data_IF_463777926395
#
_entry.id   IF_463777926395
#
_cell.length_a   1.000
_cell.length_b   1.000
_cell.length_c   1.000
_cell.angle_alpha   90.00
_cell.angle_beta   90.00
_cell.angle_gamma   90.00
#
_symmetry.space_group_name_H-M   'P 1'
#
loop_
_entity.id
_entity.type
_entity.pdbx_description
1 polymer ?
#
# COMPACT_ATOMS: atom_id res chain seq x y z
N UNK A 1 -8.23 40.35 -22.13
CA UNK A 1 -7.95 39.39 -22.62
C UNK A 1 -7.31 38.13 -20.94
N UNK A 2 -6.68 39.30 -19.91
CA UNK A 2 -6.26 38.44 -18.94
C UNK A 2 -7.23 37.49 -18.09
N UNK A 3 -8.62 38.23 -17.86
CA UNK A 3 -9.71 37.88 -16.91
C UNK A 3 -10.53 36.30 -17.58
N UNK A 4 -10.55 36.43 -18.83
CA UNK A 4 -10.95 34.89 -19.33
C UNK A 4 -9.79 33.84 -18.93
N UNK A 5 -8.62 34.16 -19.30
CA UNK A 5 -7.49 32.87 -19.47
C UNK A 5 -7.57 32.41 -17.71
N UNK A 6 -7.40 33.60 -16.72
CA UNK A 6 -7.62 33.25 -15.65
C UNK A 6 -8.78 32.46 -14.86
N UNK A 7 -9.75 32.48 -15.27
CA UNK A 7 -11.01 31.88 -15.11
C UNK A 7 -10.61 30.34 -15.84
N UNK A 8 -10.23 30.57 -16.76
CA UNK A 8 -10.18 28.55 -17.88
C UNK A 8 -8.94 28.36 -16.73
N UNK A 9 -7.98 28.69 -16.26
CA UNK A 9 -6.96 28.37 -15.27
C UNK A 9 -7.68 27.75 -14.24
N UNK A 10 -8.26 28.74 -13.60
CA UNK A 10 -9.02 28.13 -12.31
C UNK A 10 -10.17 26.95 -12.58
N UNK A 11 -10.81 26.69 -13.38
CA UNK A 11 -11.33 25.59 -14.00
C UNK A 11 -10.74 24.61 -14.15
N UNK A 12 -9.29 24.66 -14.56
CA UNK A 12 -8.48 23.17 -14.88
C UNK A 12 -8.49 23.11 -13.64
N UNK A 13 -7.95 23.63 -12.41
CA UNK A 13 -7.12 23.67 -11.36
C UNK A 13 -8.61 22.76 -10.63
N UNK A 14 -9.69 23.26 -10.51
CA UNK A 14 -11.16 23.15 -9.89
C UNK A 14 -11.32 21.26 -10.47
N UNK A 15 -11.37 20.94 -11.78
CA UNK A 15 -11.22 20.02 -12.23
C UNK A 15 -10.03 18.70 -12.15
N UNK A 16 -8.86 18.92 -11.92
CA UNK A 16 -8.07 18.21 -11.39
C UNK A 16 -7.85 18.10 -10.24
N UNK A 17 -8.29 18.58 -9.24
CA UNK A 17 -8.71 18.59 -7.98
C UNK A 17 -9.81 17.45 -7.74
N UNK A 18 -10.60 17.70 -8.22
CA UNK A 18 -12.42 16.90 -8.59
C UNK A 18 -11.34 15.21 -9.15
N UNK A 19 -10.25 15.52 -10.37
CA UNK A 19 -10.48 14.00 -10.42
C UNK A 19 -8.82 13.18 -9.73
N UNK A 20 -8.47 13.86 -8.82
CA UNK A 20 -7.65 13.62 -7.64
C UNK A 20 -8.74 12.87 -6.45
N UNK A 21 -10.06 13.15 -6.18
CA UNK A 21 -10.46 12.56 -5.38
C UNK A 21 -11.32 11.72 -5.91
N UNK A 22 -11.69 11.54 -7.03
CA UNK A 22 -11.87 10.31 -7.84
C UNK A 22 -11.17 9.29 -7.68
N UNK A 23 -10.18 9.55 -8.19
CA UNK A 23 -8.91 8.57 -8.63
C UNK A 23 -8.94 7.98 -7.03
N UNK A 24 -8.71 8.68 -5.81
CA UNK A 24 -8.90 8.15 -4.62
C UNK A 24 -9.48 7.39 -3.90
N UNK A 25 -10.71 7.59 -4.15
CA UNK A 25 -11.88 7.43 -4.04
C UNK A 25 -12.11 5.52 -4.74
N UNK A 26 -11.95 5.90 -6.18
CA UNK A 26 -11.86 4.30 -6.91
C UNK A 26 -10.44 3.47 -6.55
N UNK A 27 -9.67 3.61 -6.44
CA UNK A 27 -8.60 2.81 -5.44
C UNK A 27 -8.89 2.11 -4.19
N UNK A 28 -9.69 3.31 -3.40
CA UNK A 28 -10.11 2.34 -2.68
C UNK A 28 -11.83 1.33 -2.22
N UNK A 29 -12.40 1.71 -3.11
CA UNK A 29 -13.58 0.97 -3.74
C UNK A 29 -12.91 -0.40 -4.12
N UNK A 30 -12.10 -0.20 -5.47
CA UNK A 30 -11.74 -1.31 -5.70
C UNK A 30 -11.02 -2.54 -4.75
N UNK A 31 -9.98 -1.93 -3.70
CA UNK A 31 -9.57 -2.87 -2.64
C UNK A 31 -10.80 -3.38 -1.81
N UNK A 32 -11.19 -2.81 -1.36
CA UNK A 32 -12.66 -3.39 -0.35
C UNK A 32 -13.70 -4.01 -1.05
N UNK A 33 -14.06 -4.00 -2.90
CA UNK A 33 -14.81 -5.17 -3.61
C UNK A 33 -14.30 -5.98 -3.84
N UNK A 34 -12.85 -5.91 -4.24
CA UNK A 34 -12.19 -7.16 -4.74
C UNK A 34 -10.96 -7.74 -3.59
N UNK A 35 -11.19 -7.39 -2.06
CA UNK A 35 -10.49 -7.67 -0.93
C UNK A 35 -10.02 -8.92 -1.16
N UNK A 36 -8.89 -9.24 -1.32
CA UNK A 36 -8.15 -10.74 -0.69
C UNK A 36 -7.03 -10.91 0.33
N UNK A 37 -6.43 -11.40 0.88
CA UNK A 37 -5.99 -11.79 2.10
C UNK A 37 -4.54 -12.30 2.17
N UNK A 38 -3.37 -11.97 2.05
CA UNK A 38 -2.45 -12.65 2.53
C UNK A 38 -1.65 -12.26 3.68
N UNK A 39 -0.30 -12.34 3.52
CA UNK A 39 0.60 -11.92 4.63
C UNK A 39 1.82 -11.95 3.97
N UNK A 40 2.28 -10.51 4.55
CA UNK A 40 3.82 -9.37 4.26
C UNK A 40 4.72 -9.86 5.09
N UNK A 41 6.13 -9.28 5.03
CA UNK A 41 6.27 -8.69 5.09
C UNK A 41 7.25 -7.27 5.09
N UNK A 42 7.23 -6.89 6.83
CA UNK A 42 8.37 -5.26 6.09
C UNK A 42 9.36 -5.53 5.85
N UNK A 43 9.67 -4.95 4.94
CA UNK A 43 11.08 -4.95 4.41
C UNK A 43 11.92 -3.68 5.07
N UNK A 44 11.47 -2.68 4.62
CA UNK A 44 12.32 -1.49 5.29
C UNK A 44 11.37 0.07 4.97
N UNK A 45 12.34 0.77 5.54
CA UNK A 45 11.29 2.55 5.84
C UNK A 45 12.03 3.15 4.68
N UNK A 46 11.65 3.90 3.39
CA UNK A 46 12.36 5.13 3.71
C UNK A 46 11.83 6.50 3.85
N UNK A 47 13.07 6.73 4.07
CA UNK A 47 13.23 8.26 4.61
C UNK A 47 12.96 9.25 3.96
N UNK A 48 12.53 10.38 3.99
CA UNK A 48 13.03 11.72 2.93
C UNK A 48 12.24 13.01 3.60
N UNK A 49 13.01 14.22 3.54
CA UNK A 49 12.94 15.12 4.65
C UNK A 49 11.59 15.90 4.83
N UNK A 50 10.33 15.21 4.32
CA UNK A 50 9.03 15.61 5.07
C UNK A 50 7.85 14.67 4.47
N UNK A 51 8.60 12.61 4.62
CA UNK A 51 8.06 11.84 4.17
C UNK A 51 8.48 11.09 4.51
N UNK A 52 7.39 9.89 5.11
CA UNK A 52 8.36 8.70 4.97
C UNK A 52 7.40 7.25 4.30
N UNK A 53 7.91 6.16 4.17
CA UNK A 53 7.53 5.47 2.87
C UNK A 53 7.55 3.88 3.88
N UNK A 54 6.40 3.03 4.23
CA UNK A 54 6.70 1.60 4.24
C UNK A 54 6.94 0.96 3.20
N UNK A 55 7.80 0.12 2.52
CA UNK A 55 7.80 -1.38 2.30
C UNK A 55 6.97 -2.61 2.41
N UNK A 56 6.65 -3.35 2.00
CA UNK A 56 6.57 -4.82 2.51
C UNK A 56 6.98 -5.35 1.01
N UNK A 57 7.47 -6.98 0.94
CA UNK A 57 7.33 -7.95 0.23
C UNK A 57 6.08 -9.16 0.71
N UNK A 58 5.38 -9.55 -0.28
CA UNK A 58 4.34 -10.50 -0.30
C UNK A 58 4.15 -11.39 -1.31
N UNK A 59 3.15 -12.64 -1.64
CA UNK A 59 3.37 -13.45 -2.42
C UNK A 59 2.13 -13.46 -3.17
N UNK A 60 1.76 -13.73 -4.39
CA UNK A 60 0.47 -14.05 -4.56
C UNK A 60 0.39 -14.75 -5.96
N UNK A 61 -0.56 -15.62 -5.85
CA UNK A 61 -0.20 -17.04 -7.39
C UNK A 61 1.27 -17.02 -7.88
N UNK A 62 1.99 -17.84 -6.43
CA UNK A 62 3.60 -17.92 -6.41
C UNK A 62 3.99 -16.61 -7.27
N UNK A 63 3.76 -15.22 -7.78
CA UNK A 63 4.63 -14.37 -7.28
C UNK A 63 5.03 -13.27 -6.72
N UNK A 64 6.61 -12.98 -6.36
CA UNK A 64 6.65 -12.35 -5.17
C UNK A 64 6.85 -10.64 -5.79
N UNK A 65 5.62 -9.70 -4.90
CA UNK A 65 5.54 -8.45 -5.13
C UNK A 65 6.61 -7.73 -4.03
N UNK A 66 6.83 -6.40 -4.43
CA UNK A 66 7.47 -5.62 -3.54
C UNK A 66 6.58 -3.92 -3.63
N UNK A 67 5.98 -3.88 -2.44
CA UNK A 67 5.36 -2.16 -3.06
C UNK A 67 5.23 -1.79 -1.40
N UNK A 68 4.64 -0.69 -1.67
CA UNK A 68 4.76 0.79 -0.54
C UNK A 68 3.19 0.49 -0.21
N UNK A 69 2.93 0.80 1.34
CA UNK A 69 1.73 1.28 1.93
C UNK A 69 1.62 2.26 3.08
N UNK A 70 1.39 3.05 3.32
CA UNK A 70 1.24 4.27 4.17
C UNK A 70 2.74 4.95 4.39
N UNK A 71 2.50 5.60 5.35
CA UNK A 71 3.66 6.02 6.03
C UNK A 71 4.29 4.83 6.89
N UNK A 72 5.83 5.35 7.47
CA UNK A 72 6.70 3.90 8.44
C UNK A 72 6.00 4.58 9.89
N UNK A 73 5.35 3.27 10.38
CA UNK A 73 5.44 3.55 12.20
C UNK A 73 6.30 4.29 12.80
N UNK A 74 5.89 4.55 13.83
CA UNK A 74 7.11 5.71 14.78
C UNK A 74 8.22 4.64 15.21
N UNK A 75 8.05 2.88 15.32
CA UNK A 75 8.55 1.72 15.80
C UNK A 75 9.32 0.75 14.66
N UNK A 76 9.62 1.67 13.37
CA UNK A 76 9.99 1.00 12.48
C UNK A 76 11.18 -0.33 12.35
N UNK A 77 11.92 0.27 13.05
CA UNK A 77 13.21 -0.42 13.17
C UNK A 77 13.05 -2.02 13.77
N UNK A 78 12.02 -2.22 14.94
CA UNK A 78 11.44 -3.20 15.58
C UNK A 78 10.54 -3.57 14.73
N UNK A 79 9.61 -3.42 13.53
CA UNK A 79 8.79 -4.45 12.86
C UNK A 79 9.49 -4.70 11.64
N UNK A 80 10.80 -3.95 11.22
CA UNK A 80 11.61 -4.89 9.96
C UNK A 80 11.74 -6.34 10.07
N UNK A 81 11.34 -6.95 8.55
CA UNK A 81 11.40 -8.39 9.09
C UNK A 81 10.38 -9.12 9.40
N UNK A 82 9.73 -8.03 10.29
CA UNK A 82 8.00 -8.73 10.76
C UNK A 82 7.01 -8.97 9.94
N UNK A 83 5.74 -9.81 9.80
CA UNK A 83 5.21 -10.18 9.02
C UNK A 83 3.95 -9.78 9.78
N UNK A 84 2.75 -9.28 8.65
CA UNK A 84 1.83 -8.28 8.95
C UNK A 84 0.77 -9.06 7.39
N UNK A 85 -0.72 -8.73 8.42
CA UNK A 85 -1.59 -8.97 7.39
C UNK A 85 -1.36 -7.51 6.35
N UNK A 86 -2.16 -8.13 5.09
CA UNK A 86 -1.85 -7.49 3.79
C UNK A 86 -3.22 -7.88 3.26
N UNK A 87 -3.89 -6.39 2.74
CA UNK A 87 -5.08 -6.88 2.28
C UNK A 87 -4.99 -6.60 0.47
N UNK A 88 -4.88 -7.03 -0.72
CA UNK A 88 -5.02 -6.70 -1.84
C UNK A 88 -5.89 -6.65 -2.88
N UNK A 89 -6.04 -5.84 -3.83
CA UNK A 89 -6.86 -6.09 -4.98
C UNK A 89 -6.56 -7.44 -5.81
N UNK A 90 -8.03 -8.01 -6.07
CA UNK A 90 -7.75 -9.28 -6.80
C UNK A 90 -7.89 -9.35 -8.12
N UNK A 91 -8.14 -7.56 -8.68
CA UNK A 91 -7.55 -7.44 -10.11
C UNK A 91 -6.75 -6.94 -10.16
N UNK A 92 -5.87 -6.53 -9.17
CA UNK A 92 -4.58 -5.42 -9.31
C UNK A 92 -4.18 -5.69 -8.14
N UNK A 93 -3.10 -7.17 -7.91
CA UNK A 93 -2.14 -7.47 -6.73
C UNK A 93 -1.16 -6.04 -6.20
N UNK A 94 -1.11 -4.98 -6.93
CA UNK A 94 -0.28 -4.04 -6.88
C UNK A 94 -1.21 -2.87 -5.83
N UNK A 95 -2.27 -2.88 -6.08
CA UNK A 95 -3.33 -2.15 -5.14
C UNK A 95 -3.42 -2.77 -3.10
N UNK A 96 -2.55 -2.42 -2.64
CA UNK A 96 -2.24 -2.82 -1.30
C UNK A 96 -3.39 -2.17 -0.18
N UNK A 97 -3.14 -3.02 1.02
CA UNK A 97 -3.47 -2.12 2.21
C UNK A 97 -2.99 -2.95 3.17
N UNK A 98 -2.03 -2.52 4.34
CA UNK A 98 -1.59 -3.31 5.25
C UNK A 98 -1.92 -3.19 6.54
N UNK A 99 -2.35 -3.79 7.70
CA UNK A 99 -2.71 -3.70 9.04
C UNK A 99 -1.45 -4.03 9.86
N UNK A 100 -0.72 -3.15 9.74
CA UNK A 100 0.56 -3.19 10.99
C UNK A 100 0.04 -3.14 12.68
N UNK A 101 -1.26 -3.20 13.22
CA UNK A 101 -1.29 -3.34 14.20
C UNK A 101 -1.40 -4.98 14.89
N UNK A 102 -2.11 -5.69 14.09
CA UNK A 102 -1.23 -7.26 14.29
C UNK A 102 -0.14 -7.43 13.77
N UNK A 103 0.81 -8.21 14.35
CA UNK A 103 1.84 -9.04 13.87
C UNK A 103 1.58 -10.38 13.72
N UNK A 104 1.97 -11.11 12.87
CA UNK A 104 1.84 -12.42 12.53
C UNK A 104 2.70 -13.20 12.89
N UNK A 105 2.95 -13.97 13.90
CA UNK A 105 3.47 -15.17 14.26
C UNK A 105 3.86 -16.45 13.94
N UNK A 106 2.95 -16.61 13.01
CA UNK A 106 1.88 -18.18 13.11
C UNK A 106 2.63 -18.58 11.88
N UNK A 107 3.74 -19.47 12.09
CA UNK A 107 4.45 -20.13 11.10
C UNK A 107 3.92 -20.50 10.00
N UNK A 108 2.90 -21.13 10.00
CA UNK A 108 2.24 -22.24 9.16
C UNK A 108 1.27 -21.12 8.47
N UNK A 109 0.70 -20.02 8.97
CA UNK A 109 0.84 -19.06 7.94
C UNK A 109 1.21 -18.41 7.04
N UNK A 110 2.37 -17.89 7.54
CA UNK A 110 3.59 -17.47 6.95
C UNK A 110 4.10 -18.38 5.57
N UNK A 111 4.14 -19.49 6.00
CA UNK A 111 4.17 -20.71 5.22
C UNK A 111 3.54 -20.34 3.61
N UNK A 112 2.22 -20.80 4.42
CA UNK A 112 1.67 -20.90 3.87
C UNK A 112 0.79 -19.94 2.48
N UNK A 113 1.36 -19.10 3.51
CA UNK A 113 1.38 -17.25 2.23
C UNK A 113 2.76 -17.07 1.37
N UNK A 114 3.08 -18.40 0.90
CA UNK A 114 4.48 -18.42 -0.04
C UNK A 114 5.72 -18.61 0.42
N UNK A 115 6.07 -17.92 1.77
CA UNK A 115 7.72 -17.52 2.93
C UNK A 115 8.16 -19.06 2.60
N UNK A 116 9.81 -19.09 2.41
CA UNK A 116 10.37 -20.05 2.88
C UNK A 116 10.91 -19.90 4.69
N UNK A 117 11.35 -21.03 4.66
CA UNK A 117 11.62 -21.48 5.87
C UNK A 117 12.98 -20.40 6.74
N UNK A 118 13.63 -20.25 5.68
CA UNK A 118 14.56 -19.15 5.95
C UNK A 118 14.33 -18.02 5.27
N UNK A 119 13.29 -17.59 5.24
CA UNK A 119 12.52 -16.21 5.25
C UNK A 119 12.10 -15.48 6.64
N UNK A 120 11.20 -16.56 7.80
CA UNK A 120 10.98 -17.11 8.79
C UNK A 120 11.73 -15.66 9.94
#
# INVERSE_FOLDING_TARGET
MKKNISKLIAIVIVVGIVFLFVKGYLYKKEIRENRKKTVCKFTFCKIAPKTTTSFFKYIVNNKRYRNSYGQCPDSCDMKINKFFILYYSSKDPNKIEVDLSKQITDTTAILNAGFSKEEL
#
